data_IF_519060555923
#
_entry.id   IF_519060555923
#
_cell.length_a   1.000
_cell.length_b   1.000
_cell.length_c   1.000
_cell.angle_alpha   90.00
_cell.angle_beta   90.00
_cell.angle_gamma   90.00
#
_symmetry.space_group_name_H-M   'P 1'
#
loop_
_entity.id
_entity.type
_entity.pdbx_description
1 polymer ?
#
# COMPACT_ATOMS: atom_id res chain seq x y z
N UNK A 1 4.22 -75.78 37.47
CA UNK A 1 3.62 -74.54 37.73
C UNK A 1 4.43 -73.53 36.81
N UNK A 2 4.14 -73.43 35.70
CA UNK A 2 5.27 -72.39 34.51
C UNK A 2 4.64 -71.41 34.28
N UNK A 3 5.34 -70.16 35.24
CA UNK A 3 5.30 -69.21 34.83
C UNK A 3 6.40 -68.76 33.53
N UNK A 4 5.24 -67.56 32.55
CA UNK A 4 6.75 -66.91 31.45
C UNK A 4 5.32 -66.35 30.80
N UNK A 5 5.00 -65.50 30.98
CA UNK A 5 5.47 -63.83 30.41
C UNK A 5 4.64 -63.30 29.19
N UNK A 6 3.30 -62.89 29.27
CA UNK A 6 2.81 -61.27 28.04
C UNK A 6 3.97 -60.19 28.08
N UNK A 7 4.41 -59.67 26.88
CA UNK A 7 5.03 -58.89 26.10
C UNK A 7 4.22 -58.09 25.38
N UNK A 8 4.06 -56.52 25.75
CA UNK A 8 3.76 -55.60 25.17
C UNK A 8 4.02 -53.88 25.01
N UNK A 9 5.22 -54.01 24.73
CA UNK A 9 5.50 -52.21 24.67
C UNK A 9 5.69 -51.55 23.70
N UNK A 10 5.30 -52.26 22.24
CA UNK A 10 5.64 -51.63 20.83
C UNK A 10 4.53 -50.87 20.35
N UNK A 11 3.35 -50.33 20.77
CA UNK A 11 1.95 -49.98 20.51
C UNK A 11 1.98 -48.18 20.57
N UNK A 12 2.41 -47.85 21.98
CA UNK A 12 2.49 -46.39 22.62
C UNK A 12 3.60 -45.24 21.94
N UNK A 13 4.73 -45.73 21.61
CA UNK A 13 5.77 -45.18 20.80
C UNK A 13 5.85 -45.05 19.37
N UNK A 14 4.62 -45.56 18.37
CA UNK A 14 4.38 -45.49 17.25
C UNK A 14 3.53 -44.40 17.14
N UNK A 15 2.26 -44.36 17.70
CA UNK A 15 1.36 -43.39 17.88
C UNK A 15 2.07 -42.44 18.10
N UNK A 16 2.65 -42.14 18.74
CA UNK A 16 3.21 -40.86 19.25
C UNK A 16 4.17 -40.40 18.53
N UNK A 17 5.00 -41.38 17.78
CA UNK A 17 5.55 -40.39 17.05
C UNK A 17 5.05 -40.16 15.25
N UNK A 18 4.24 -41.13 14.98
CA UNK A 18 3.20 -40.40 14.03
C UNK A 18 2.60 -39.48 13.85
N UNK A 19 1.87 -38.52 15.22
CA UNK A 19 1.56 -37.85 15.91
C UNK A 19 1.95 -36.85 16.25
N UNK A 20 3.30 -36.41 16.19
CA UNK A 20 4.63 -35.50 16.11
C UNK A 20 4.66 -35.22 14.31
N UNK A 21 4.66 -36.17 13.33
CA UNK A 21 5.19 -35.78 12.45
C UNK A 21 3.86 -34.99 11.52
N UNK A 22 2.57 -35.54 12.22
CA UNK A 22 1.16 -34.79 11.90
C UNK A 22 1.33 -33.68 11.81
N UNK A 23 1.29 -33.07 13.08
CA UNK A 23 1.54 -31.61 13.86
C UNK A 23 2.39 -31.09 13.04
N UNK A 24 3.73 -31.51 12.80
CA UNK A 24 4.42 -30.46 11.80
C UNK A 24 4.00 -30.50 10.45
N UNK A 25 3.83 -31.51 10.16
CA UNK A 25 3.09 -31.21 8.69
C UNK A 25 1.83 -30.23 8.62
N UNK A 26 0.64 -30.14 9.58
CA UNK A 26 0.28 -29.04 10.19
C UNK A 26 0.50 -28.02 9.99
N UNK A 27 1.91 -27.66 10.87
CA UNK A 27 2.67 -26.26 11.21
C UNK A 27 3.20 -25.51 9.52
N UNK A 28 3.52 -26.50 9.17
CA UNK A 28 4.30 -26.34 7.78
C UNK A 28 2.75 -25.90 6.81
N UNK A 29 1.60 -26.86 6.78
CA UNK A 29 0.10 -26.47 6.03
C UNK A 29 -0.22 -24.95 6.25
N UNK A 30 0.13 -24.21 7.18
CA UNK A 30 -0.29 -22.84 8.29
C UNK A 30 0.53 -22.12 8.23
N UNK A 31 1.70 -22.09 7.14
CA UNK A 31 2.93 -21.41 7.37
C UNK A 31 2.54 -20.81 5.48
N UNK A 32 1.81 -21.18 4.72
CA UNK A 32 1.76 -21.44 3.60
C UNK A 32 0.70 -20.48 2.87
N UNK A 33 0.45 -18.93 3.24
CA UNK A 33 -0.30 -18.12 2.04
C UNK A 33 -0.78 -16.83 2.96
N UNK A 34 -0.22 -15.96 3.68
CA UNK A 34 0.21 -14.68 3.64
C UNK A 34 0.28 -13.91 1.98
N UNK A 35 -0.39 -14.21 0.68
CA UNK A 35 -0.84 -13.67 -0.01
C UNK A 35 -0.49 -11.64 0.05
N UNK A 36 0.33 -11.33 -0.49
CA UNK A 36 0.61 -9.87 -0.07
C UNK A 36 -0.18 -9.72 -1.78
N UNK A 37 -1.20 -8.69 -1.94
CA UNK A 37 -2.26 -8.29 -2.75
C UNK A 37 -1.23 -7.69 -4.16
N UNK A 38 -1.60 -8.39 -5.04
CA UNK A 38 -0.68 -8.03 -6.27
C UNK A 38 -1.41 -6.82 -7.30
N UNK A 39 -1.02 -6.34 -8.07
CA UNK A 39 -2.02 -5.17 -8.73
C UNK A 39 -2.58 -5.60 -9.65
N UNK A 40 -1.93 -6.88 -10.67
CA UNK A 40 -2.50 -7.65 -11.36
C UNK A 40 -4.15 -8.48 -10.41
N UNK A 41 -4.31 -8.43 -9.83
CA UNK A 41 -5.15 -9.38 -8.80
C UNK A 41 -6.86 -8.38 -9.11
N UNK A 42 -6.44 -7.13 -9.20
CA UNK A 42 -7.31 -5.97 -9.73
C UNK A 42 -7.94 -6.04 -11.47
N UNK A 43 -7.74 -7.10 -12.15
CA UNK A 43 -7.67 -6.72 -13.58
C UNK A 43 -8.87 -7.10 -13.83
N UNK A 44 -9.88 -7.46 -13.51
CA UNK A 44 -11.34 -7.42 -13.73
C UNK A 44 -12.22 -6.47 -13.16
N UNK A 45 -11.65 -6.03 -12.30
CA UNK A 45 -12.17 -4.92 -10.76
C UNK A 45 -12.75 -3.34 -11.52
N UNK A 46 -14.08 -3.23 -11.76
CA UNK A 46 -14.63 -2.05 -12.56
C UNK A 46 -14.77 -0.92 -11.02
N UNK A 47 -14.87 0.18 -11.27
CA UNK A 47 -14.82 0.67 -12.19
C UNK A 47 -13.21 1.01 -13.05
N UNK A 48 -12.32 0.97 -14.29
CA UNK A 48 -11.40 0.93 -14.47
C UNK A 48 -10.58 1.89 -14.29
N UNK A 49 -9.45 2.62 -13.48
CA UNK A 49 -8.87 3.35 -13.29
C UNK A 49 -8.34 4.38 -14.44
N UNK A 50 -8.31 5.17 -15.23
CA UNK A 50 -7.79 5.94 -16.14
C UNK A 50 -6.62 7.09 -15.12
N UNK A 51 -5.83 7.16 -14.66
CA UNK A 51 -5.30 8.12 -14.49
C UNK A 51 -5.08 9.76 -15.40
N UNK A 52 -4.96 9.68 -16.29
CA UNK A 52 -5.33 11.04 -17.51
C UNK A 52 -6.78 11.21 -17.31
N UNK A 53 -8.03 10.57 -17.11
CA UNK A 53 -9.07 10.70 -16.82
C UNK A 53 -9.66 11.49 -15.34
N UNK A 54 -9.04 10.44 -14.31
CA UNK A 54 -9.26 10.86 -12.81
C UNK A 54 -8.89 12.14 -12.33
N UNK A 55 -7.44 12.53 -12.58
CA UNK A 55 -6.27 13.35 -12.05
C UNK A 55 -6.27 14.08 -12.95
N UNK A 56 -7.67 14.35 -14.12
CA UNK A 56 -7.33 15.80 -14.98
C UNK A 56 -8.52 16.77 -14.41
N UNK A 57 -8.15 17.86 -14.03
CA UNK A 57 -8.55 18.88 -13.48
C UNK A 57 -8.55 18.94 -11.87
N UNK A 58 -9.43 19.76 -10.81
CA UNK A 58 -9.34 19.81 -9.82
C UNK A 58 -9.81 18.44 -8.86
N UNK A 59 -8.85 18.58 -8.12
CA UNK A 59 -9.32 17.52 -6.80
C UNK A 59 -9.62 17.47 -5.61
N UNK A 60 -9.88 17.12 -4.77
CA UNK A 60 -10.03 17.91 -3.13
C UNK A 60 -9.63 15.82 -2.93
N UNK A 61 -8.54 16.28 -1.48
CA UNK A 61 -8.56 15.02 -0.59
C UNK A 61 -8.58 15.37 0.90
N UNK A 62 -8.89 14.56 1.89
CA UNK A 62 -8.72 14.11 2.82
C UNK A 62 -8.01 13.32 3.44
N UNK A 63 -7.44 13.45 4.56
CA UNK A 63 -6.35 12.43 4.87
C UNK A 63 -5.76 12.49 6.05
N UNK A 64 -5.20 10.98 7.23
CA UNK A 64 -4.87 11.68 8.11
C UNK A 64 -3.15 10.26 7.98
N UNK A 65 -2.47 10.92 9.00
CA UNK A 65 -1.11 10.23 9.04
C UNK A 65 -1.67 9.52 10.43
N UNK A 66 -1.43 8.02 10.74
CA UNK A 66 -1.28 7.57 11.78
C UNK A 66 -0.04 6.40 12.29
N UNK A 67 0.70 6.91 13.34
CA UNK A 67 1.40 6.54 13.84
C UNK A 67 1.60 4.90 13.81
N UNK A 68 2.60 4.12 14.18
CA UNK A 68 2.79 2.43 14.29
C UNK A 68 2.16 1.93 15.19
N UNK A 69 1.25 2.51 16.45
CA UNK A 69 0.31 1.99 17.33
C UNK A 69 -1.36 2.51 16.73
N UNK A 70 -1.70 2.87 15.51
CA UNK A 70 -3.01 3.53 15.42
C UNK A 70 -2.88 4.49 15.20
N UNK A 71 -2.60 5.15 16.69
CA UNK A 71 -2.84 6.94 17.13
C UNK A 71 -2.84 7.96 15.68
N UNK A 72 -4.12 8.60 15.52
CA UNK A 72 -3.66 9.48 14.47
C UNK A 72 -2.78 10.98 14.65
N UNK A 73 -1.79 11.51 14.32
CA UNK A 73 -0.63 12.02 14.64
C UNK A 73 -1.23 13.53 13.81
N UNK A 74 -1.18 13.49 12.58
CA UNK A 74 -1.85 14.39 11.65
C UNK A 74 -2.80 13.87 10.72
N UNK A 75 -3.79 15.36 10.72
CA UNK A 75 -4.77 15.44 9.69
C UNK A 75 -4.53 16.35 8.40
N UNK A 76 -4.97 15.93 7.07
CA UNK A 76 -4.61 16.60 6.33
C UNK A 76 -5.59 16.83 5.40
N UNK A 77 -5.49 18.33 4.48
CA UNK A 77 -6.59 18.35 3.08
C UNK A 77 -5.17 18.36 2.42
N UNK A 78 -6.04 18.56 0.99
CA UNK A 78 -5.12 18.65 -0.34
C UNK A 78 -6.02 19.08 -1.46
N UNK A 79 -5.90 20.26 -1.68
CA UNK A 79 -5.93 21.44 -3.37
C UNK A 79 -4.84 20.24 -3.61
N UNK A 80 -5.52 19.49 -5.06
CA UNK A 80 -4.79 18.90 -6.15
C UNK A 80 -5.58 19.56 -7.80
N UNK A 81 -4.30 20.21 -8.44
CA UNK A 81 -4.90 20.51 -10.26
C UNK A 81 -4.02 19.49 -10.85
N UNK A 82 -4.46 18.71 -11.33
CA UNK A 82 -4.18 17.79 -12.48
C UNK A 82 -4.11 18.20 -13.85
N UNK A 83 -3.19 18.14 -14.60
CA UNK A 83 -3.14 18.78 -16.19
C UNK A 83 -2.49 17.38 -16.92
N UNK A 84 -3.51 17.07 -18.08
CA UNK A 84 -2.53 15.92 -18.76
C UNK A 84 -2.90 16.35 -20.62
N UNK A 85 -1.40 15.83 -20.84
CA UNK A 85 -0.97 16.32 -22.32
C UNK A 85 -0.29 14.85 -22.65
N UNK A 86 -1.34 14.42 -23.60
CA UNK A 86 -1.36 12.70 -23.90
C UNK A 86 -0.95 11.76 -22.79
N UNK A 87 0.21 11.40 -22.59
CA UNK A 87 0.65 10.54 -21.88
C UNK A 87 1.55 10.66 -20.45
N UNK A 88 1.57 12.24 -20.54
CA UNK A 88 2.30 13.12 -19.71
C UNK A 88 1.49 13.45 -18.98
N UNK A 89 1.67 13.51 -17.44
CA UNK A 89 0.80 14.50 -16.09
C UNK A 89 1.47 15.20 -15.08
N UNK A 90 0.74 16.40 -14.73
CA UNK A 90 1.53 17.43 -13.53
C UNK A 90 0.63 17.00 -12.73
N UNK A 91 0.63 16.93 -11.19
CA UNK A 91 -0.53 17.13 -10.08
C UNK A 91 0.40 17.81 -9.60
N UNK A 92 -0.27 18.80 -9.73
CA UNK A 92 -0.14 20.37 -7.97
C UNK A 92 -0.74 20.07 -7.01
N UNK A 93 -0.03 19.85 -5.95
CA UNK A 93 -0.97 19.27 -4.97
C UNK A 93 -0.70 20.42 -3.82
N UNK A 94 -1.16 20.90 -3.17
CA UNK A 94 -1.26 21.72 -2.01
C UNK A 94 -1.55 21.47 -0.64
N UNK A 95 -0.96 20.73 0.04
CA UNK A 95 -1.07 20.33 1.68
C UNK A 95 -1.42 21.01 2.58
N UNK A 96 -2.56 21.44 3.23
CA UNK A 96 -2.96 21.73 4.60
C UNK A 96 -3.13 21.48 5.46
N UNK A 97 -2.16 21.49 6.54
CA UNK A 97 -2.41 20.64 8.02
C UNK A 97 -3.11 20.83 8.84
N UNK A 98 -3.28 20.09 10.32
CA UNK A 98 -4.32 20.63 11.24
C UNK A 98 -3.67 21.15 12.08
N UNK A 99 -2.26 21.40 11.56
CA UNK A 99 -1.26 22.27 12.73
C UNK A 99 -1.33 23.88 12.05
N UNK A 100 -2.22 23.85 11.13
CA UNK A 100 -1.87 25.32 10.33
C UNK A 100 -0.49 25.21 9.15
N UNK A 101 0.09 24.54 9.09
CA UNK A 101 1.22 24.33 8.57
C UNK A 101 0.97 23.87 6.93
N UNK A 102 1.33 23.93 6.11
CA UNK A 102 1.28 23.98 4.56
C UNK A 102 2.70 23.44 4.03
N UNK A 103 2.27 22.59 2.45
CA UNK A 103 3.21 22.25 1.59
C UNK A 103 2.88 21.71 0.50
N UNK A 104 4.03 22.02 -0.58
CA UNK A 104 3.48 21.65 -1.62
C UNK A 104 4.24 21.16 -2.61
N UNK A 105 3.24 19.70 -3.18
CA UNK A 105 4.30 18.83 -4.45
C UNK A 105 3.96 19.08 -5.53
N UNK A 106 4.98 18.87 -6.42
CA UNK A 106 4.06 18.63 -8.02
C UNK A 106 5.11 17.50 -8.48
N UNK A 107 3.89 16.28 -8.73
CA UNK A 107 4.84 15.63 -9.91
C UNK A 107 4.29 15.79 -11.18
N UNK A 108 5.11 15.19 -11.54
CA UNK A 108 5.68 15.31 -12.93
C UNK A 108 5.57 13.64 -13.43
N UNK A 109 3.89 13.16 -13.95
CA UNK A 109 3.69 11.66 -14.13
C UNK A 109 3.97 11.37 -15.57
N UNK A 110 4.47 9.87 -16.07
CA UNK A 110 4.20 9.30 -17.45
C UNK A 110 3.67 7.99 -17.21
N UNK A 111 2.22 8.17 -17.93
CA UNK A 111 1.68 6.46 -17.98
C UNK A 111 2.32 5.81 -19.41
N UNK A 112 2.67 4.78 -19.23
CA UNK A 112 3.22 3.91 -20.24
C UNK A 112 2.03 3.32 -20.97
N UNK A 113 2.09 2.66 -22.18
CA UNK A 113 1.48 1.83 -22.99
C UNK A 113 1.04 0.82 -21.99
N UNK A 114 1.80 0.13 -21.01
CA UNK A 114 1.62 -1.14 -20.41
C UNK A 114 0.93 -1.22 -19.23
N UNK A 115 0.33 0.21 -18.77
CA UNK A 115 -0.11 0.26 -17.39
C UNK A 115 0.80 0.74 -16.34
N UNK A 116 2.21 0.59 -16.83
CA UNK A 116 3.17 1.27 -15.94
C UNK A 116 3.10 2.88 -16.02
N UNK A 117 3.28 3.36 -14.66
CA UNK A 117 3.49 4.51 -14.47
C UNK A 117 5.05 5.28 -13.70
N UNK A 118 5.43 6.17 -14.08
CA UNK A 118 6.64 6.78 -13.58
C UNK A 118 6.37 8.16 -13.25
N UNK A 119 6.82 8.69 -12.28
CA UNK A 119 6.93 10.14 -11.82
C UNK A 119 8.29 10.58 -10.86
N UNK A 120 7.82 11.88 -10.72
CA UNK A 120 9.16 12.82 -9.86
C UNK A 120 8.31 13.80 -9.71
N UNK A 121 9.35 14.24 -8.30
CA UNK A 121 8.29 15.71 -7.51
C UNK A 121 10.04 16.19 -7.03
N UNK A 122 10.28 17.52 -6.44
CA UNK A 122 11.25 17.45 -5.91
C UNK A 122 11.69 16.76 -4.64
N UNK A 123 11.02 16.48 -3.48
CA UNK A 123 11.08 16.06 -2.93
C UNK A 123 11.37 14.03 -3.07
N UNK A 124 10.91 13.89 -3.84
CA UNK A 124 11.19 12.41 -4.24
C UNK A 124 12.58 12.15 -4.21
N UNK A 125 13.12 10.93 -3.93
CA UNK A 125 14.79 10.84 -4.72
C UNK A 125 14.62 9.47 -5.76
N UNK A 126 14.76 9.97 -6.58
CA UNK A 126 15.18 9.20 -8.24
C UNK A 126 13.91 9.51 -8.75
N UNK A 127 13.03 8.34 -9.43
CA UNK A 127 11.69 8.17 -9.59
C UNK A 127 10.73 6.89 -9.09
N UNK A 128 9.68 7.88 -9.29
CA UNK A 128 8.57 6.54 -8.23
C UNK A 128 7.94 6.00 -9.39
N UNK A 129 7.32 4.70 -8.90
CA UNK A 129 6.90 3.44 -10.27
C UNK A 129 6.02 2.76 -9.64
N UNK A 130 5.39 3.18 -10.45
CA UNK A 130 3.46 2.30 -10.01
C UNK A 130 2.58 1.03 -11.11
N UNK A 131 1.92 0.87 -11.22
CA UNK A 131 1.31 0.00 -12.39
C UNK A 131 -0.20 0.52 -11.74
N UNK A 132 -0.91 0.45 -12.70
CA UNK A 132 -2.75 0.59 -12.72
C UNK A 132 -3.22 -0.71 -13.21
N UNK A 133 -4.19 -1.33 -12.86
CA UNK A 133 -4.96 -2.65 -13.03
C UNK A 133 -6.46 -2.41 -12.83
N UNK A 134 -7.30 -2.50 -13.80
CA UNK A 134 -8.45 -2.28 -13.28
C UNK A 134 -9.17 -1.36 -12.21
N UNK A 135 -9.58 -1.13 -11.18
CA UNK A 135 -9.79 0.12 -10.35
C UNK A 135 -8.69 0.03 -9.41
N UNK A 136 -7.89 -0.33 -9.66
CA UNK A 136 -6.43 0.10 -8.55
C UNK A 136 -5.14 0.31 -9.52
N UNK A 137 -4.45 0.77 -8.57
CA UNK A 137 -2.85 1.61 -8.89
C UNK A 137 -1.77 1.46 -7.47
N UNK A 138 -0.95 0.44 -7.35
CA UNK A 138 -0.07 0.31 -7.04
C UNK A 138 1.18 1.65 -7.27
N UNK A 139 1.46 2.44 -6.33
CA UNK A 139 2.52 3.49 -6.60
C UNK A 139 3.70 3.65 -5.69
N UNK A 140 4.91 3.82 -5.90
CA UNK A 140 5.86 3.35 -4.68
C UNK A 140 7.14 4.29 -4.90
N UNK A 141 7.40 5.01 -4.23
CA UNK A 141 8.73 5.87 -4.06
C UNK A 141 9.39 6.34 -2.80
N UNK A 142 10.62 6.78 -3.07
CA UNK A 142 11.45 7.36 -1.49
C UNK A 142 10.92 9.02 -1.42
N UNK A 143 10.46 9.12 -0.04
CA UNK A 143 10.07 10.48 -0.12
C UNK A 143 11.18 11.24 0.76
N UNK A 144 12.16 12.86 0.96
CA UNK A 144 12.44 13.12 1.88
C UNK A 144 11.43 13.56 2.85
N UNK A 145 11.44 12.90 3.99
CA UNK A 145 10.38 14.04 4.66
C UNK A 145 11.20 14.77 5.65
N UNK A 146 10.62 16.13 5.94
CA UNK A 146 11.30 17.13 7.58
C UNK A 146 11.07 16.40 8.58
N UNK A 147 11.61 16.37 9.66
CA UNK A 147 11.11 15.98 10.89
C UNK A 147 11.94 16.86 11.57
N UNK A 148 11.81 17.56 12.68
CA UNK A 148 12.15 18.32 13.38
C UNK A 148 13.56 18.88 13.48
N UNK A 149 13.61 19.56 12.10
CA UNK A 149 15.04 20.00 11.70
C UNK A 149 15.70 19.26 10.82
N UNK A 150 16.02 17.77 10.88
CA UNK A 150 16.16 16.87 9.93
C UNK A 150 15.46 16.10 9.26
N UNK A 151 15.98 15.78 7.83
CA UNK A 151 15.51 15.52 6.63
C UNK A 151 15.93 13.42 6.77
N UNK A 152 14.42 12.72 6.68
CA UNK A 152 14.79 11.73 6.91
C UNK A 152 14.09 11.06 5.15
N UNK A 153 14.90 9.63 4.40
CA UNK A 153 14.38 9.32 2.97
C UNK A 153 13.79 7.95 3.85
N UNK A 154 12.38 7.98 3.84
CA UNK A 154 11.13 7.11 3.94
C UNK A 154 10.78 6.52 2.49
N UNK A 155 10.23 4.94 2.88
CA UNK A 155 9.45 4.46 1.61
C UNK A 155 8.11 4.53 1.90
N UNK A 156 7.65 4.75 1.00
CA UNK A 156 5.72 4.84 0.77
C UNK A 156 5.62 3.70 -0.32
N UNK A 157 4.65 2.96 -0.23
CA UNK A 157 3.54 2.06 -0.64
C UNK A 157 2.10 2.47 -0.80
N UNK A 158 2.11 2.91 -1.96
CA UNK A 158 0.27 3.45 -2.30
C UNK A 158 -0.30 2.87 -2.86
N UNK A 159 -1.11 2.43 -2.44
CA UNK A 159 -2.39 1.90 -2.94
C UNK A 159 -3.59 2.61 -3.28
N UNK A 160 -4.49 3.11 -4.23
CA UNK A 160 -5.30 3.63 -4.39
C UNK A 160 -6.23 2.48 -5.62
N UNK A 161 -7.53 2.74 -4.97
CA UNK A 161 -8.83 2.24 -5.51
C UNK A 161 -10.17 3.19 -5.63
N UNK A 162 -10.08 2.84 -7.31
CA UNK A 162 -11.25 3.77 -7.44
C UNK A 162 -12.65 3.16 -7.41
N UNK A 163 -13.25 3.73 -6.47
CA UNK A 163 -14.83 3.40 -5.59
C UNK A 163 -15.90 3.53 -6.76
N UNK A 164 -15.97 4.77 -7.48
CA UNK A 164 -16.57 5.03 -8.21
C UNK A 164 -16.09 6.30 -8.79
N UNK A 165 -16.84 6.84 -10.30
CA UNK A 165 -16.04 7.89 -11.16
C UNK A 165 -15.53 9.35 -10.39
N UNK A 166 -15.91 9.47 -9.10
CA UNK A 166 -15.41 10.80 -8.05
C UNK A 166 -14.65 10.35 -6.84
N UNK A 167 -14.74 9.55 -6.27
CA UNK A 167 -14.52 8.85 -5.07
C UNK A 167 -13.32 7.64 -5.08
N UNK A 168 -11.77 8.13 -4.45
CA UNK A 168 -11.29 6.89 -4.64
C UNK A 168 -10.53 7.00 -3.35
N UNK A 169 -9.99 5.98 -2.78
CA UNK A 169 -9.51 5.78 -1.39
C UNK A 169 -8.17 5.51 -1.92
N UNK A 170 -6.58 5.91 -0.78
CA UNK A 170 -5.44 5.78 -0.81
C UNK A 170 -5.34 5.53 0.46
N UNK A 171 -4.82 4.34 0.08
CA UNK A 171 -3.81 3.68 1.46
C UNK A 171 -2.56 3.60 1.42
N UNK A 172 -1.43 3.98 2.19
CA UNK A 172 0.29 3.99 2.11
C UNK A 172 0.08 3.47 3.13
N UNK A 173 1.33 2.52 3.78
CA UNK A 173 2.50 1.80 4.48
C UNK A 173 3.51 2.84 3.70
N UNK A 174 4.02 3.58 5.25
CA UNK A 174 5.54 4.02 5.23
C UNK A 174 6.67 3.45 5.82
N UNK A 175 7.75 3.41 5.42
CA UNK A 175 8.77 2.39 6.52
C UNK A 175 9.89 3.01 5.59
N UNK A 176 10.70 2.59 6.54
CA UNK A 176 12.53 2.89 6.50
C UNK A 176 13.26 1.88 7.14
N UNK A 177 14.18 1.43 6.13
CA UNK A 177 15.13 0.30 5.84
C UNK A 177 13.87 -0.93 6.12
N UNK A 178 12.89 -1.01 6.07
CA UNK A 178 11.78 -2.32 6.23
C UNK A 178 11.34 -2.75 7.25
N UNK A 179 11.35 -1.26 8.40
CA UNK A 179 10.63 -0.82 9.15
C UNK A 179 9.47 -0.08 9.27
N UNK A 180 8.54 -0.82 9.65
CA UNK A 180 7.08 0.15 9.24
C UNK A 180 7.28 1.33 10.45
N UNK A 181 6.71 2.61 9.43
CA UNK A 181 6.69 3.39 10.41
C UNK A 181 5.36 4.30 10.98
N UNK A 182 4.55 3.85 10.13
CA UNK A 182 2.91 4.08 10.12
C UNK A 182 2.18 4.35 8.24
N UNK A 183 1.07 4.73 8.27
CA UNK A 183 0.38 4.42 7.95
C UNK A 183 -0.36 6.06 7.04
N UNK A 184 -0.56 6.25 6.05
CA UNK A 184 -1.39 7.60 5.24
C UNK A 184 -2.84 6.69 4.92
N UNK A 185 -3.91 7.49 4.87
CA UNK A 185 -5.13 6.94 4.29
C UNK A 185 -5.50 8.10 4.21
N UNK A 186 -6.08 8.81 2.71
CA UNK A 186 -6.88 9.34 2.14
C UNK A 186 -7.70 9.44 1.23
N UNK A 187 -8.64 10.08 1.15
CA UNK A 187 -9.65 9.97 -0.01
C UNK A 187 -10.02 11.30 -0.73
N UNK A 188 -9.43 11.01 -2.11
CA UNK A 188 -9.65 11.68 -3.21
C UNK A 188 -10.88 12.31 -3.73
N UNK A 189 -11.81 13.19 -4.02
CA UNK A 189 -12.68 13.69 -4.38
C UNK A 189 -12.79 14.49 -5.86
N UNK A 190 -13.32 14.43 -6.61
CA UNK A 190 -13.64 14.71 -7.86
C UNK A 190 -14.95 16.09 -7.78
N UNK A 191 -15.02 17.17 -7.88
CA UNK A 191 -15.89 17.65 -7.92
C UNK A 191 -17.23 17.11 -8.38
N UNK A 192 -18.21 17.51 -8.16
CA UNK A 192 -19.84 16.81 -8.79
C UNK A 192 -19.98 17.57 -9.91
N UNK A 193 -20.31 16.76 -11.21
CA UNK A 193 -20.63 17.36 -12.17
C UNK A 193 -21.31 18.81 -12.35
#
# INVERSE_FOLDING_TARGET
MTHLTTHTSGSLGTLMRAFKWVAFACAIALSSACTTAHIGDYADDQPSLDLRTYFNGPVTAYGMFQDRSGRVVKRFEVAMTGTWQGNSGVLDELFTYSDGSTDRRVWRLTQHSDGRVTGEADDVVGAATGAVSGNAMQWRYTLRLPVDGSVYEVSMDDWMYLLNERIMINRTAMSKWGVHLGDVTLTFIKPAP
#
